data_IF_346128266763
#
_entry.id   IF_346128266763
#
_cell.length_a   1.000
_cell.length_b   1.000
_cell.length_c   1.000
_cell.angle_alpha   90.00
_cell.angle_beta   90.00
_cell.angle_gamma   90.00
#
_symmetry.space_group_name_H-M   'P 1'
#
loop_
_entity.id
_entity.type
_entity.pdbx_description
1 polymer ?
#
# COMPACT_ATOMS: atom_id res chain seq x y z
N UNK A 1 -21.52 13.61 16.98
CA UNK A 1 -20.36 12.57 16.66
C UNK A 1 -19.41 12.76 17.27
N UNK A 2 -18.01 13.31 17.94
CA UNK A 2 -16.76 13.75 17.96
C UNK A 2 -16.41 13.97 16.66
N UNK A 3 -15.93 15.17 16.41
CA UNK A 3 -15.90 15.57 14.79
C UNK A 3 -14.03 15.97 14.33
N UNK A 4 -13.48 14.70 15.00
CA UNK A 4 -11.98 14.46 15.10
C UNK A 4 -12.11 13.62 13.12
N UNK A 5 -11.77 14.49 12.13
CA UNK A 5 -11.21 14.00 11.10
C UNK A 5 -10.43 13.31 11.23
N UNK A 6 -10.25 12.07 11.01
CA UNK A 6 -9.06 11.44 10.31
C UNK A 6 -9.08 11.03 8.74
N UNK A 7 -7.72 12.01 8.44
CA UNK A 7 -7.97 11.84 6.76
C UNK A 7 -7.52 10.56 6.00
N UNK A 8 -8.27 10.51 5.03
CA UNK A 8 -8.33 8.67 4.46
C UNK A 8 -8.66 7.81 5.61
N UNK A 9 -9.54 8.17 6.21
CA UNK A 9 -10.56 6.70 7.48
C UNK A 9 -11.94 7.92 6.73
N UNK A 10 -12.79 6.90 7.17
CA UNK A 10 -13.78 6.75 6.54
C UNK A 10 -15.15 6.19 8.05
N UNK A 11 -16.44 6.41 7.88
CA UNK A 11 -17.48 5.97 8.45
C UNK A 11 -18.77 5.22 7.13
N UNK A 12 -18.64 4.55 7.09
CA UNK A 12 -19.79 3.76 5.60
C UNK A 12 -21.37 3.72 6.54
N UNK A 13 -22.30 4.85 6.22
CA UNK A 13 -23.40 4.43 6.15
C UNK A 13 -24.35 3.79 5.59
N UNK A 14 -24.93 3.27 5.63
CA UNK A 14 -25.90 2.46 4.77
C UNK A 14 -27.40 3.40 4.27
N UNK A 15 -27.08 3.86 3.12
CA UNK A 15 -28.55 4.46 2.11
C UNK A 15 -29.85 4.16 2.26
N UNK A 16 -29.80 2.56 1.72
CA UNK A 16 -30.71 1.99 1.12
C UNK A 16 -31.07 0.68 1.88
N UNK A 17 -32.25 -0.26 2.23
CA UNK A 17 -32.44 -1.17 2.72
C UNK A 17 -31.57 -2.00 1.85
N UNK A 18 -30.84 -3.39 2.14
CA UNK A 18 -30.35 -4.17 1.94
C UNK A 18 -30.93 -4.78 1.01
N UNK A 19 -30.90 -5.26 -0.22
CA UNK A 19 -31.41 -5.73 -1.39
C UNK A 19 -31.15 -7.49 -0.54
N UNK A 20 -32.38 -8.21 -0.95
CA UNK A 20 -32.85 -9.55 -0.77
C UNK A 20 -31.62 -10.39 -0.99
N UNK A 21 -30.30 -10.49 -1.72
CA UNK A 21 -29.15 -10.59 -1.98
C UNK A 21 -28.12 -11.05 -0.53
N UNK A 22 -28.51 -9.81 0.25
CA UNK A 22 -27.90 -9.73 1.47
C UNK A 22 -27.92 -10.67 2.64
N UNK A 23 -28.35 -12.02 1.99
CA UNK A 23 -28.27 -13.07 2.79
C UNK A 23 -27.08 -13.29 3.85
N UNK A 24 -25.80 -12.73 3.28
CA UNK A 24 -24.32 -13.56 3.56
C UNK A 24 -23.65 -11.97 4.19
N UNK A 25 -24.23 -10.77 4.37
CA UNK A 25 -23.34 -9.72 5.21
C UNK A 25 -24.43 -8.73 6.57
N UNK A 26 -25.35 -9.47 6.84
CA UNK A 26 -26.63 -9.31 7.65
C UNK A 26 -25.12 -8.61 9.40
N UNK A 27 -24.54 -9.58 9.59
CA UNK A 27 -23.55 -9.50 10.99
C UNK A 27 -23.27 -7.72 10.86
N UNK A 28 -22.22 -7.25 10.34
CA UNK A 28 -21.28 -6.28 10.37
C UNK A 28 -22.34 -5.05 10.06
N UNK A 29 -23.59 -4.71 10.05
CA UNK A 29 -24.22 -3.88 10.48
C UNK A 29 -24.63 -4.06 11.61
N UNK A 30 -24.30 -2.40 12.18
CA UNK A 30 -24.70 -1.91 13.35
C UNK A 30 -25.90 -0.52 13.46
N UNK A 31 -26.29 -0.60 14.67
CA UNK A 31 -26.82 0.46 14.82
C UNK A 31 -25.80 1.85 15.19
N UNK A 32 -25.96 2.72 14.48
CA UNK A 32 -25.37 4.29 14.53
C UNK A 32 -25.88 4.85 15.43
N UNK A 33 -27.23 4.82 16.08
CA UNK A 33 -28.23 5.48 16.55
C UNK A 33 -28.75 6.21 15.33
N UNK A 34 -30.15 7.23 15.98
CA UNK A 34 -30.52 7.98 15.50
C UNK A 34 -31.09 7.50 13.66
N UNK A 35 -31.57 6.34 14.29
CA UNK A 35 -31.93 5.32 12.76
C UNK A 35 -30.95 5.29 11.78
N UNK A 36 -29.92 5.56 12.14
CA UNK A 36 -28.39 5.28 10.85
C UNK A 36 -28.01 3.85 10.73
N UNK A 37 -27.64 3.12 9.80
CA UNK A 37 -27.36 2.05 10.02
C UNK A 37 -25.69 1.86 9.59
N UNK A 38 -24.86 1.18 10.55
CA UNK A 38 -23.39 1.54 10.06
C UNK A 38 -22.67 0.02 9.87
N UNK A 39 -21.69 0.27 8.60
CA UNK A 39 -21.18 -0.94 8.50
C UNK A 39 -19.72 -0.98 8.88
N UNK A 40 -19.81 -2.10 10.27
CA UNK A 40 -18.28 -2.37 11.17
C UNK A 40 -17.05 -3.07 10.71
N UNK A 41 -15.91 -2.37 10.64
CA UNK A 41 -14.93 -2.58 9.80
C UNK A 41 -14.20 -4.29 10.19
N UNK A 42 -15.00 -3.98 11.76
CA UNK A 42 -14.20 -5.34 12.72
C UNK A 42 -15.01 -6.61 12.61
N UNK A 43 -16.41 -6.74 12.40
CA UNK A 43 -17.10 -7.43 12.58
C UNK A 43 -17.06 -7.99 10.84
N UNK A 44 -16.49 -6.71 9.85
CA UNK A 44 -17.09 -7.29 8.24
C UNK A 44 -15.97 -8.15 8.08
N UNK A 45 -14.30 -8.09 9.15
CA UNK A 45 -13.52 -8.64 9.31
C UNK A 45 -13.69 -10.02 9.56
N UNK A 46 -14.11 -10.26 10.67
CA UNK A 46 -14.67 -11.34 11.67
C UNK A 46 -15.40 -12.60 10.19
N UNK A 47 -16.40 -12.00 9.75
CA UNK A 47 -17.78 -12.81 9.15
C UNK A 47 -16.85 -13.13 7.75
N UNK A 48 -16.32 -11.84 7.38
CA UNK A 48 -15.61 -12.65 5.45
C UNK A 48 -14.30 -13.90 6.06
N UNK A 49 -13.40 -13.68 7.08
CA UNK A 49 -12.29 -14.18 7.24
C UNK A 49 -13.13 -16.27 7.97
N UNK A 50 -13.85 -16.21 8.88
CA UNK A 50 -15.07 -17.24 8.47
C UNK A 50 -14.94 -18.04 7.53
N UNK A 51 -15.31 -17.47 6.32
CA UNK A 51 -15.86 -17.54 5.23
C UNK A 51 -14.66 -17.97 3.99
N UNK A 52 -13.34 -17.83 4.50
CA UNK A 52 -12.47 -18.05 3.44
C UNK A 52 -11.90 -19.51 2.84
N UNK A 53 -11.66 -19.52 1.63
CA UNK A 53 -11.92 -20.28 0.61
C UNK A 53 -10.56 -21.10 -0.14
N UNK A 54 -9.29 -21.22 0.72
CA UNK A 54 -8.25 -21.33 0.42
C UNK A 54 -7.33 -22.33 1.05
N UNK A 55 -7.93 -23.94 0.29
CA UNK A 55 -7.40 -24.61 1.11
C UNK A 55 -6.06 -24.91 1.29
N UNK A 56 -5.14 -24.42 0.14
CA UNK A 56 -3.62 -24.50 0.11
C UNK A 56 -2.67 -23.30 0.60
N UNK A 57 -3.41 -23.03 1.54
CA UNK A 57 -2.86 -21.37 2.30
C UNK A 57 -2.80 -21.97 3.61
N UNK A 58 -2.01 -22.19 4.29
CA UNK A 58 -1.60 -21.72 5.89
C UNK A 58 -2.14 -20.64 6.60
N UNK A 59 -2.62 -20.37 7.02
CA UNK A 59 -3.27 -18.88 7.66
C UNK A 59 -2.28 -18.64 8.92
N UNK A 60 -1.78 -17.03 8.98
CA UNK A 60 -0.68 -17.22 10.32
C UNK A 60 -2.08 -15.90 10.74
N UNK A 61 -1.52 -15.75 12.08
CA UNK A 61 -1.71 -14.67 12.90
C UNK A 61 -2.68 -12.99 12.08
N UNK A 62 -3.94 -12.60 12.09
CA UNK A 62 -4.13 -11.36 11.65
C UNK A 62 -2.63 -9.92 12.30
N UNK A 63 -2.30 -9.13 10.74
CA UNK A 63 -1.81 -8.58 11.38
C UNK A 63 -2.52 -6.98 10.59
N UNK A 64 -3.12 -6.55 11.15
CA UNK A 64 -4.03 -5.18 10.83
C UNK A 64 -4.92 -5.91 9.95
N UNK A 65 -5.24 -4.82 8.48
CA UNK A 65 -6.04 -5.49 7.84
C UNK A 65 -6.01 -7.19 6.81
N UNK A 66 -4.60 -7.32 6.65
CA UNK A 66 -3.97 -8.41 5.84
C UNK A 66 -4.11 -10.12 7.16
N UNK A 67 -4.95 -11.01 6.71
CA UNK A 67 -4.23 -12.22 7.03
C UNK A 67 -3.43 -12.99 6.37
N UNK A 68 -2.32 -12.51 6.68
CA UNK A 68 -1.06 -13.25 5.96
C UNK A 68 -0.84 -15.11 6.09
N UNK A 69 -0.15 -15.60 5.41
CA UNK A 69 -0.08 -16.93 4.86
C UNK A 69 0.50 -17.66 4.45
N UNK A 70 1.10 -19.05 3.98
CA UNK A 70 2.22 -19.48 3.21
C UNK A 70 1.14 -20.08 2.79
N UNK A 71 2.13 -20.56 1.03
CA UNK A 71 1.54 -21.58 0.30
C UNK A 71 2.65 -22.13 -0.09
N UNK A 72 2.33 -23.70 -0.09
CA UNK A 72 3.59 -24.29 -0.04
C UNK A 72 4.54 -24.23 0.66
N UNK A 73 4.54 -24.06 2.07
CA UNK A 73 5.53 -23.66 2.86
C UNK A 73 6.60 -22.66 2.32
N UNK A 74 6.85 -22.30 1.45
CA UNK A 74 7.82 -21.45 0.95
C UNK A 74 7.51 -20.27 0.30
N UNK A 75 6.14 -19.93 -0.19
CA UNK A 75 5.74 -18.62 -0.67
C UNK A 75 4.61 -17.54 0.55
N UNK A 76 5.05 -16.86 1.13
CA UNK A 76 4.64 -15.42 1.85
C UNK A 76 2.77 -14.98 0.92
N UNK A 77 2.34 -15.15 1.49
CA UNK A 77 1.04 -14.17 1.05
C UNK A 77 0.20 -13.48 1.87
N UNK A 78 -0.01 -12.00 1.63
CA UNK A 78 -0.54 -11.20 2.42
C UNK A 78 -2.06 -10.82 2.00
N UNK A 79 -3.51 -11.56 2.49
CA UNK A 79 -4.47 -11.37 1.62
C UNK A 79 -5.10 -10.02 2.88
N UNK A 80 -5.35 -8.98 1.75
CA UNK A 80 -6.71 -7.96 2.72
C UNK A 80 -7.67 -8.09 1.74
N UNK A 81 -8.52 -7.83 2.73
CA UNK A 81 -10.09 -7.54 2.19
C UNK A 81 -10.02 -6.36 2.06
N UNK A 82 -10.79 -6.13 1.22
CA UNK A 82 -11.55 -4.88 0.77
C UNK A 82 -12.67 -4.33 0.08
N UNK A 83 -13.11 -2.96 0.09
CA UNK A 83 -14.64 -3.02 -0.47
C UNK A 83 -14.19 -2.08 -1.65
N UNK A 84 -14.41 -2.03 -2.84
CA UNK A 84 -13.78 -0.96 -4.40
C UNK A 84 -14.78 -0.16 -4.38
N UNK A 85 -14.06 1.20 -4.29
CA UNK A 85 -14.89 2.42 -4.38
C UNK A 85 -14.27 3.54 -5.38
N UNK A 86 -15.09 4.41 -6.05
CA UNK A 86 -14.73 5.73 -6.40
C UNK A 86 -14.09 6.64 -6.46
N UNK A 87 -12.97 7.63 -6.09
CA UNK A 87 -13.44 8.61 -5.60
C UNK A 87 -12.05 9.56 -6.46
N UNK A 88 -13.67 10.29 -7.35
CA UNK A 88 -12.55 10.75 -8.54
C UNK A 88 -11.92 12.36 -8.18
N UNK A 89 -12.27 13.01 -6.96
CA UNK A 89 -11.73 14.05 -6.59
C UNK A 89 -10.99 14.05 -5.95
N UNK A 90 -10.51 13.00 -5.28
CA UNK A 90 -9.14 12.52 -4.95
C UNK A 90 -8.07 12.80 -5.90
N UNK A 91 -8.38 11.90 -6.98
CA UNK A 91 -7.50 12.02 -8.31
C UNK A 91 -7.47 13.23 -8.85
N UNK A 92 -8.89 14.29 -8.73
CA UNK A 92 -8.69 15.52 -9.65
C UNK A 92 -7.50 16.42 -8.93
N UNK A 93 -7.35 15.96 -7.22
CA UNK A 93 -6.34 16.94 -6.66
C UNK A 93 -5.09 16.39 -6.83
N UNK A 94 -4.48 15.72 -7.76
CA UNK A 94 -3.33 15.37 -8.45
C UNK A 94 -3.00 16.27 -9.64
N UNK A 95 -3.93 16.40 -10.71
CA UNK A 95 -3.69 17.53 -11.96
C UNK A 95 -4.33 18.56 -11.31
N UNK A 96 -3.98 18.96 -9.75
CA UNK A 96 -4.08 20.76 -9.60
C UNK A 96 -2.90 20.70 -9.18
N UNK A 97 -2.00 20.22 -8.82
CA UNK A 97 -1.00 20.28 -8.43
C UNK A 97 0.32 20.84 -9.07
N UNK A 98 1.00 21.95 -8.98
CA UNK A 98 1.90 22.31 -10.42
C UNK A 98 3.41 21.90 -9.75
N UNK A 99 3.13 20.55 -10.86
CA UNK A 99 4.36 19.73 -10.67
C UNK A 99 4.55 19.23 -12.23
N UNK A 100 5.75 19.24 -12.64
CA UNK A 100 5.99 18.41 -13.80
C UNK A 100 6.18 16.83 -13.91
N UNK A 101 5.91 16.39 -12.61
CA UNK A 101 6.09 15.17 -12.24
C UNK A 101 4.88 14.63 -11.39
N UNK A 102 4.02 13.56 -11.57
CA UNK A 102 3.86 12.53 -12.50
C UNK A 102 3.15 13.51 -14.15
N UNK A 103 3.87 13.07 -15.29
CA UNK A 103 3.38 13.55 -16.49
C UNK A 103 2.09 13.65 -16.64
N UNK A 104 1.22 14.01 -17.24
CA UNK A 104 -0.39 14.40 -17.31
C UNK A 104 -0.77 12.96 -17.86
N UNK A 105 -0.17 12.02 -18.72
CA UNK A 105 -0.88 10.81 -19.46
C UNK A 105 -0.45 9.80 -17.86
N UNK A 106 0.42 10.28 -17.08
CA UNK A 106 0.54 9.53 -15.78
C UNK A 106 -0.78 9.24 -14.46
N UNK A 107 -0.42 11.08 -14.34
CA UNK A 107 -2.47 11.32 -14.18
C UNK A 107 -3.30 10.69 -14.26
N UNK A 108 -3.56 11.29 -15.94
CA UNK A 108 -4.89 10.48 -16.20
C UNK A 108 -5.30 8.96 -16.06
N UNK A 109 -3.91 8.23 -16.61
CA UNK A 109 -4.02 6.76 -15.62
C UNK A 109 -4.17 6.41 -14.49
N UNK A 110 -3.59 7.08 -13.50
CA UNK A 110 -3.94 7.24 -12.12
C UNK A 110 -5.50 6.97 -11.65
N UNK A 111 -5.91 8.02 -12.26
CA UNK A 111 -7.24 8.87 -12.14
C UNK A 111 -8.48 7.26 -12.90
N UNK A 112 -7.88 6.60 -13.83
CA UNK A 112 -9.22 5.76 -14.54
C UNK A 112 -8.87 4.58 -13.34
N UNK A 113 -7.77 4.29 -11.99
CA UNK A 113 -7.52 3.18 -11.44
C UNK A 113 -8.98 3.38 -10.09
N UNK A 114 -9.65 2.38 -9.58
CA UNK A 114 -10.01 2.67 -8.43
C UNK A 114 -9.31 2.30 -7.21
N UNK A 115 -10.31 3.21 -6.14
CA UNK A 115 -9.83 2.97 -4.90
C UNK A 115 -10.27 2.39 -3.80
N UNK A 116 -10.18 1.76 -2.90
CA UNK A 116 -9.93 0.54 -2.14
C UNK A 116 -10.35 1.14 -0.55
N UNK A 117 -11.51 0.37 0.14
CA UNK A 117 -11.33 1.12 1.68
C UNK A 117 -11.05 -0.65 2.22
N UNK A 118 -10.39 -0.33 3.23
CA UNK A 118 -9.77 -1.45 4.17
C UNK A 118 -9.97 -1.36 5.25
N UNK A 119 -10.59 -2.46 5.81
CA UNK A 119 -11.21 -2.92 7.28
C UNK A 119 -10.41 -2.55 8.19
N UNK A 120 -10.02 -1.11 8.53
CA UNK A 120 -9.32 -0.81 9.48
C UNK A 120 -9.16 0.49 10.15
N UNK A 121 -9.80 0.98 11.34
CA UNK A 121 -10.07 2.38 11.91
C UNK A 121 -8.47 2.96 12.03
N UNK A 122 -8.74 4.17 12.16
CA UNK A 122 -7.67 4.85 12.77
C UNK A 122 -7.00 4.35 14.19
N UNK A 123 -6.26 4.30 14.71
CA UNK A 123 -5.47 3.75 15.64
C UNK A 123 -5.82 4.59 17.12
N UNK A 124 -6.48 4.19 18.12
CA UNK A 124 -6.82 4.76 19.13
C UNK A 124 -7.91 6.31 18.70
N UNK A 125 -9.02 6.13 17.72
CA UNK A 125 -10.29 6.87 17.40
C UNK A 125 -11.00 6.19 18.09
N UNK A 126 -12.27 6.74 18.79
CA UNK A 126 -13.22 6.16 19.35
C UNK A 126 -14.32 5.51 18.41
N UNK A 127 -14.07 5.42 17.16
CA UNK A 127 -14.79 4.67 16.35
C UNK A 127 -13.95 3.75 15.32
N UNK A 128 -12.98 3.44 15.81
CA UNK A 128 -11.73 2.32 15.33
C UNK A 128 -12.39 1.21 14.34
N UNK A 129 -13.15 0.62 15.23
CA UNK A 129 -13.78 -1.02 14.94
C UNK A 129 -15.24 -0.39 14.08
N UNK A 130 -15.43 0.66 13.47
CA UNK A 130 -16.26 1.15 12.85
C UNK A 130 -15.72 1.47 11.39
N UNK A 131 -14.51 2.22 11.68
CA UNK A 131 -13.84 2.89 10.60
C UNK A 131 -13.41 1.87 9.63
N UNK A 132 -13.30 2.60 8.67
CA UNK A 132 -12.81 1.81 6.79
C UNK A 132 -11.24 3.08 6.66
N UNK A 133 -10.11 2.46 6.03
CA UNK A 133 -8.93 3.49 5.31
C UNK A 133 -9.32 3.12 3.65
N UNK A 134 -9.19 4.07 3.09
CA UNK A 134 -9.28 4.53 1.84
C UNK A 134 -7.32 3.53 1.41
N UNK A 135 -7.16 3.62 0.56
CA UNK A 135 -6.40 3.01 -0.12
C UNK A 135 -6.21 2.92 -1.90
N UNK A 136 -5.18 3.53 -2.38
CA UNK A 136 -4.70 3.69 -3.95
C UNK A 136 -3.81 2.99 -4.72
N UNK A 137 -3.88 1.28 -4.00
CA UNK A 137 -2.62 0.56 -4.78
C UNK A 137 -2.60 0.80 -5.66
N UNK A 138 -3.22 0.36 -6.83
CA UNK A 138 -2.52 0.65 -8.47
C UNK A 138 -2.45 2.11 -9.19
N UNK A 139 -3.07 2.83 -8.54
CA UNK A 139 -2.47 4.32 -8.70
C UNK A 139 -1.18 4.36 -8.04
N UNK A 140 -0.80 3.99 -7.08
CA UNK A 140 0.47 4.07 -6.30
C UNK A 140 1.12 3.03 -6.80
N UNK A 141 1.27 2.12 -7.49
CA UNK A 141 1.99 0.97 -7.98
C UNK A 141 2.39 1.93 -10.03
N UNK A 142 1.21 2.32 -10.44
CA UNK A 142 2.01 3.23 -11.33
C UNK A 142 2.48 4.48 -11.34
N UNK A 143 2.27 5.19 -10.13
CA UNK A 143 3.42 6.08 -9.89
C UNK A 143 4.90 5.39 -9.82
N UNK A 144 5.27 4.80 -8.87
CA UNK A 144 6.28 3.88 -8.21
C UNK A 144 7.05 3.02 -9.58
N UNK A 145 6.06 3.08 -10.34
CA UNK A 145 6.79 2.83 -11.95
C UNK A 145 6.94 3.19 -13.02
N UNK A 146 6.60 4.74 -13.03
CA UNK A 146 7.25 5.75 -13.40
C UNK A 146 7.96 6.65 -12.89
N UNK A 147 9.02 6.18 -11.93
CA UNK A 147 9.84 6.55 -11.61
C UNK A 147 11.09 6.74 -12.30
N UNK A 148 12.12 7.32 -12.49
CA UNK A 148 13.33 7.49 -13.73
C UNK A 148 14.22 6.67 -12.73
N UNK A 149 15.21 6.38 -13.18
CA UNK A 149 16.54 5.17 -12.98
C UNK A 149 16.46 5.95 -11.60
N UNK A 150 17.54 7.05 -11.33
CA UNK A 150 17.58 7.14 -10.36
C UNK A 150 17.02 7.85 -9.23
N UNK A 151 15.73 7.83 -8.95
CA UNK A 151 14.79 7.64 -8.47
C UNK A 151 14.48 7.05 -7.96
N UNK A 152 14.28 5.43 -8.46
CA UNK A 152 14.08 4.59 -8.09
C UNK A 152 15.15 3.27 -7.98
N UNK A 153 16.51 4.35 -7.80
CA UNK A 153 17.54 3.29 -7.24
C UNK A 153 17.42 4.33 -5.69
N UNK A 154 17.34 5.33 -5.72
CA UNK A 154 16.85 6.25 -4.06
C UNK A 154 15.56 5.28 -3.83
N UNK A 155 14.71 5.18 -4.28
CA UNK A 155 13.68 4.25 -3.26
C UNK A 155 14.59 2.98 -3.03
N UNK A 156 14.97 2.43 -3.96
CA UNK A 156 15.46 0.98 -3.45
C UNK A 156 16.55 1.00 -2.08
N UNK A 157 17.58 2.43 -2.31
CA UNK A 157 18.34 2.21 -1.34
C UNK A 157 18.08 2.54 0.07
N UNK A 158 17.12 3.17 0.14
CA UNK A 158 15.99 3.93 1.47
C UNK A 158 15.43 2.89 2.06
N UNK A 159 14.56 1.48 1.38
CA UNK A 159 14.04 0.86 1.72
C UNK A 159 15.28 -0.50 2.77
N UNK A 160 16.37 0.07 1.45
CA UNK A 160 17.46 -1.39 2.17
C UNK A 160 18.01 -0.26 3.85
N UNK A 161 18.53 0.48 3.84
CA UNK A 161 18.39 1.45 4.64
C UNK A 161 17.71 1.02 5.84
N UNK A 162 16.34 1.63 5.54
CA UNK A 162 15.13 0.86 6.48
C UNK A 162 15.34 -0.09 7.00
N UNK A 163 15.42 -0.87 6.18
CA UNK A 163 15.30 -2.59 7.02
C UNK A 163 16.76 -3.21 7.79
N UNK A 164 17.99 -2.81 7.08
CA UNK A 164 19.26 -3.21 8.03
C UNK A 164 20.17 -2.02 8.83
N UNK A 165 19.32 -0.82 8.68
CA UNK A 165 20.05 0.01 10.03
C UNK A 165 18.68 0.57 10.83
N UNK A 166 17.90 0.70 10.31
CA UNK A 166 16.39 1.07 11.04
C UNK A 166 15.80 0.04 11.75
N UNK A 167 15.46 -1.23 10.63
CA UNK A 167 15.28 -2.59 11.43
C UNK A 167 14.17 -2.26 12.53
N UNK A 168 12.80 -1.79 11.78
CA UNK A 168 11.62 -1.66 12.90
C UNK A 168 10.87 -3.11 12.67
N UNK A 169 10.37 -2.94 14.01
CA UNK A 169 10.04 -4.30 14.75
C UNK A 169 8.57 -4.54 14.80
N UNK A 170 7.53 -3.31 15.05
CA UNK A 170 6.69 -2.95 15.13
C UNK A 170 5.63 -2.15 13.78
N UNK A 171 5.98 -2.15 12.43
CA UNK A 171 5.74 -1.00 11.52
C UNK A 171 5.84 0.31 12.53
N UNK A 172 6.81 0.26 13.45
CA UNK A 172 6.77 2.17 13.38
C UNK A 172 7.32 3.03 12.19
N UNK A 173 8.15 2.54 11.05
CA UNK A 173 8.37 2.87 10.19
C UNK A 173 8.27 1.48 8.99
N UNK A 174 7.25 1.86 7.70
CA UNK A 174 7.49 1.09 6.57
C UNK A 174 8.24 1.37 5.41
N UNK A 175 8.48 0.16 4.87
CA UNK A 175 8.50 0.66 3.18
C UNK A 175 7.51 2.19 2.56
N UNK A 176 5.83 1.75 3.39
CA UNK A 176 5.21 3.09 2.65
C UNK A 176 5.40 4.14 3.22
N UNK A 177 6.18 4.73 4.03
CA UNK A 177 6.65 5.27 4.60
C UNK A 177 7.94 6.69 3.44
N UNK A 178 8.89 5.42 3.05
CA UNK A 178 9.39 5.47 1.93
C UNK A 178 9.72 5.78 1.09
N UNK A 179 8.57 5.04 0.61
CA UNK A 179 7.32 5.13 -0.66
C UNK A 179 7.19 6.86 -0.96
N UNK A 180 6.45 7.33 -0.05
CA UNK A 180 5.59 8.57 0.26
C UNK A 180 6.98 9.50 0.14
N UNK A 181 7.97 9.48 0.76
CA UNK A 181 8.96 10.38 0.71
C UNK A 181 9.65 10.55 -0.92
N UNK A 182 9.65 9.39 -1.34
CA UNK A 182 10.26 9.47 -2.90
C UNK A 182 9.22 10.21 -4.21
N UNK A 183 7.98 9.84 -3.66
CA UNK A 183 6.82 10.58 -4.43
C UNK A 183 6.44 11.46 -3.91
N UNK A 184 7.11 12.54 -3.21
CA UNK A 184 7.32 13.56 -2.76
C UNK A 184 8.35 14.45 -3.33
N UNK A 185 9.92 13.59 -3.24
CA UNK A 185 10.72 14.02 -3.61
C UNK A 185 10.75 14.23 -5.42
N UNK A 186 10.12 13.19 -6.22
CA UNK A 186 10.37 13.63 -7.44
C UNK A 186 9.41 14.73 -7.97
N UNK A 187 8.35 14.52 -7.13
CA UNK A 187 6.92 15.50 -7.37
C UNK A 187 7.72 17.30 -7.41
N UNK A 188 8.49 17.22 -6.09
CA UNK A 188 8.77 18.40 -5.56
C UNK A 188 10.28 19.15 -6.39
N UNK A 189 10.81 18.15 -7.38
CA UNK A 189 11.83 18.91 -8.31
C UNK A 189 12.00 18.26 -9.45
N UNK A 190 12.55 19.03 -10.37
CA UNK A 190 12.83 19.16 -11.18
C UNK A 190 13.48 17.74 -11.77
N UNK A 191 12.55 16.95 -13.13
CA UNK A 191 13.07 15.77 -13.26
C UNK A 191 14.44 15.21 -14.52
N UNK A 192 15.20 16.53 -14.73
CA UNK A 192 16.43 16.70 -15.25
C UNK A 192 17.62 16.39 -14.37
N UNK A 193 17.42 16.94 -13.00
CA UNK A 193 18.19 16.86 -11.91
C UNK A 193 18.51 15.52 -11.04
N UNK A 194 17.50 14.60 -11.48
CA UNK A 194 17.37 12.98 -10.82
C UNK A 194 18.52 12.05 -12.33
N UNK A 195 19.75 12.26 -11.88
CA UNK A 195 20.81 11.45 -12.91
C UNK A 195 21.88 10.85 -11.99
N UNK A 196 22.95 10.23 -12.59
CA UNK A 196 23.62 8.82 -12.11
C UNK A 196 24.63 10.19 -11.37
N UNK A 197 24.85 11.21 -10.93
CA UNK A 197 25.90 12.46 -10.86
C UNK A 197 25.41 12.44 -9.53
N UNK A 198 24.47 13.29 -9.42
CA UNK A 198 23.42 13.74 -8.44
C UNK A 198 22.84 12.43 -7.83
N UNK A 199 22.65 11.04 -7.89
CA UNK A 199 22.58 10.07 -6.84
C UNK A 199 22.60 10.20 -5.68
N UNK A 200 23.79 10.38 -4.76
CA UNK A 200 24.18 10.74 -3.45
C UNK A 200 23.60 11.65 -2.91
N UNK A 201 23.23 12.92 -3.71
CA UNK A 201 22.46 14.06 -2.92
C UNK A 201 21.36 13.81 -2.77
N UNK A 202 20.30 12.99 -3.66
CA UNK A 202 19.10 12.87 -3.57
C UNK A 202 19.00 11.82 -2.52
N UNK A 203 19.82 10.77 -2.33
CA UNK A 203 19.72 9.46 -1.10
C UNK A 203 19.63 10.35 -0.09
N UNK A 204 20.88 11.64 0.71
CA UNK A 204 20.76 12.16 1.45
C UNK A 204 20.00 12.80 1.64
N UNK A 205 19.24 13.42 0.42
CA UNK A 205 17.81 14.16 1.08
C UNK A 205 16.88 13.37 1.24
N UNK A 206 17.27 12.25 0.96
CA UNK A 206 15.32 11.57 1.60
C UNK A 206 16.00 10.89 2.59
N UNK A 207 17.21 10.88 3.35
CA UNK A 207 17.65 10.44 4.24
C UNK A 207 17.34 11.37 5.61
N UNK A 208 17.00 12.44 4.82
CA UNK A 208 17.10 14.12 5.90
C UNK A 208 15.40 13.99 5.98
N UNK A 209 14.96 13.76 4.89
CA UNK A 209 13.19 13.72 5.10
C UNK A 209 12.67 12.55 6.13
N UNK A 210 13.17 11.69 5.76
CA UNK A 210 13.07 10.62 6.84
C UNK A 210 13.04 11.17 7.89
N UNK A 211 14.42 11.51 8.59
CA UNK A 211 14.72 12.17 9.92
C UNK A 211 13.81 12.90 10.35
N UNK A 212 13.69 13.89 9.16
CA UNK A 212 12.53 14.89 9.87
C UNK A 212 11.21 14.36 10.04
N UNK A 213 10.99 13.07 9.18
CA UNK A 213 9.36 12.78 9.63
C UNK A 213 9.50 11.76 11.10
N UNK A 214 10.37 11.28 11.16
CA UNK A 214 10.84 10.84 12.37
C UNK A 214 10.58 11.59 13.95
N UNK A 215 11.13 12.89 13.70
CA UNK A 215 11.71 13.48 15.11
C UNK A 215 10.53 14.55 14.61
N UNK A 216 9.45 15.00 13.95
CA UNK A 216 8.60 15.27 14.06
C UNK A 216 7.21 14.94 14.29
N UNK A 217 7.60 13.46 13.83
CA UNK A 217 6.65 12.43 13.70
C UNK A 217 5.48 12.19 12.50
N UNK A 218 5.60 13.32 11.84
CA UNK A 218 4.65 13.90 10.78
C UNK A 218 5.59 13.43 9.28
N UNK A 219 4.77 12.84 8.88
CA UNK A 219 4.81 12.41 6.88
C UNK A 219 3.30 12.78 5.88
N UNK A 220 3.21 13.78 5.40
CA UNK A 220 1.79 13.83 4.48
C UNK A 220 2.03 12.51 3.46
N UNK A 221 0.82 12.28 3.39
CA UNK A 221 0.91 10.84 2.61
C UNK A 221 0.05 11.52 1.12
N UNK A 222 1.10 11.00 0.44
CA UNK A 222 1.34 11.70 -0.79
C UNK A 222 -0.04 11.31 -1.79
N UNK A 223 -1.19 11.02 -1.99
CA UNK A 223 -2.19 10.79 -2.38
C UNK A 223 -3.40 11.62 -1.83
N UNK A 224 -3.44 11.27 -0.46
CA UNK A 224 -4.24 12.56 0.62
C UNK A 224 -3.26 13.15 1.47
N UNK A 225 -2.70 14.50 1.02
CA UNK A 225 -1.37 15.15 1.96
C UNK A 225 -2.18 15.60 3.39
N UNK A 226 -3.39 15.47 3.82
CA UNK A 226 -3.71 15.86 4.79
C UNK A 226 -3.80 14.90 6.18
N UNK A 227 -3.33 13.42 5.42
CA UNK A 227 -3.50 12.08 6.12
C UNK A 227 -1.84 12.02 6.62
N UNK A 228 -1.59 12.19 8.16
CA UNK A 228 -0.62 11.95 8.61
C UNK A 228 0.17 10.29 8.24
N UNK A 229 1.02 9.93 7.54
CA UNK A 229 1.85 8.52 8.18
C UNK A 229 2.05 8.23 9.13
N UNK A 230 2.53 9.27 9.89
CA UNK A 230 3.63 8.70 11.33
C UNK A 230 2.78 9.19 12.43
N UNK A 231 1.71 9.70 12.13
CA UNK A 231 0.27 9.60 13.49
C UNK A 231 0.07 8.14 14.32
N UNK A 232 -0.08 6.63 13.09
CA UNK A 232 -0.71 5.83 13.93
C UNK A 232 0.52 5.14 14.09
N UNK A 233 1.83 5.64 14.27
CA UNK A 233 3.46 4.38 14.00
C UNK A 233 3.40 3.93 15.12
N UNK A 234 2.96 4.36 16.09
CA UNK A 234 3.58 3.77 17.72
C UNK A 234 4.76 4.15 17.95
N UNK A 235 5.58 4.86 17.42
CA UNK A 235 7.23 4.97 17.59
C UNK A 235 7.50 5.55 18.94
N UNK A 236 8.22 5.02 19.28
CA UNK A 236 8.60 5.73 21.12
C UNK A 236 9.93 6.74 21.19
N UNK A 237 9.70 7.76 21.81
CA UNK A 237 10.79 8.29 21.75
C UNK A 237 12.63 7.94 22.19
N UNK A 238 12.40 6.40 22.97
CA UNK A 238 13.63 5.60 22.65
C UNK A 238 14.36 5.50 21.12
N UNK A 239 13.03 4.92 21.19
CA UNK A 239 13.06 4.55 18.99
C UNK A 239 13.33 5.61 18.14
N UNK A 240 12.93 6.71 18.39
CA UNK A 240 12.45 7.99 17.71
C UNK A 240 14.75 8.56 17.72
N UNK A 241 14.73 8.84 19.22
CA UNK A 241 16.29 9.23 19.54
C UNK A 241 17.48 8.31 18.92
N UNK A 242 17.28 7.07 19.04
CA UNK A 242 18.25 6.18 18.18
C UNK A 242 18.19 6.35 16.76
N UNK A 243 17.20 6.26 16.24
CA UNK A 243 17.06 6.52 14.54
C UNK A 243 17.64 7.35 14.39
N UNK A 244 17.15 8.61 14.91
CA UNK A 244 17.60 10.05 14.41
C UNK A 244 19.57 10.02 14.70
N UNK A 245 19.87 9.22 15.40
CA UNK A 245 21.42 9.36 15.82
C UNK A 245 21.74 8.27 14.91
N UNK A 246 20.99 7.37 14.49
CA UNK A 246 21.80 5.94 13.30
C UNK A 246 21.45 6.75 11.81
N UNK A 247 20.48 7.36 11.76
CA UNK A 247 20.59 8.46 10.07
C UNK A 247 21.25 9.51 10.24
N UNK A 248 21.54 10.38 11.49
CA UNK A 248 22.72 11.47 11.37
C UNK A 248 24.22 10.78 11.29
N UNK A 249 24.62 9.64 11.69
CA UNK A 249 25.96 9.06 11.80
C UNK A 249 26.39 8.46 10.40
N UNK A 250 25.41 7.91 9.61
CA UNK A 250 25.32 7.30 8.72
C UNK A 250 25.49 8.51 7.41
N UNK A 251 25.09 9.57 7.63
CA UNK A 251 25.07 11.47 6.90
C UNK A 251 25.96 11.52 7.00
N UNK A 252 26.86 11.43 8.21
CA UNK A 252 28.65 12.03 8.73
C UNK A 252 29.38 11.38 8.28
N UNK A 253 29.56 9.87 8.42
CA UNK A 253 30.29 8.84 7.95
C UNK A 253 30.77 8.59 5.98
N UNK A 254 29.44 9.44 5.47
CA UNK A 254 29.07 9.65 4.42
C UNK A 254 28.82 8.55 3.30
N UNK A 255 29.49 8.05 2.36
CA UNK A 255 28.63 6.44 1.53
C UNK A 255 29.75 5.15 1.63
N UNK A 256 30.77 5.55 2.38
CA UNK A 256 31.25 4.35 2.97
C UNK A 256 30.76 3.00 3.63
N UNK A 257 30.09 3.89 4.92
CA UNK A 257 29.56 3.10 5.28
C UNK A 257 27.62 2.71 5.11
N UNK A 258 27.17 3.12 3.95
CA UNK A 258 26.00 2.66 3.20
C UNK A 258 26.86 1.61 2.07
N UNK A 259 28.12 1.30 1.62
CA UNK A 259 28.47 0.45 0.80
C UNK A 259 28.75 -1.09 1.99
N UNK A 260 29.05 -0.73 3.02
CA UNK A 260 28.83 -1.60 4.14
C UNK A 260 27.67 -2.61 4.82
N UNK A 261 26.13 -1.79 4.67
CA UNK A 261 25.46 -2.75 4.93
C UNK A 261 25.07 -4.04 3.72
N UNK A 262 24.83 -5.33 4.82
CA UNK A 262 24.45 -6.42 4.27
C UNK A 262 23.71 -6.56 3.18
N UNK A 263 22.37 -6.03 3.00
CA UNK A 263 22.32 -6.23 1.56
C UNK A 263 22.78 -5.68 0.40
N UNK A 264 23.49 -4.74 0.34
CA UNK A 264 24.37 -3.26 -0.66
C UNK A 264 25.62 -4.69 -0.88
N UNK A 265 25.85 -5.03 -0.15
CA UNK A 265 27.30 -5.92 -0.01
C UNK A 265 26.82 -7.14 -0.74
N UNK A 266 25.87 -7.97 -0.20
CA UNK A 266 25.08 -8.74 -0.84
C UNK A 266 25.10 -8.44 -2.27
N UNK A 267 24.27 -7.05 -2.68
CA UNK A 267 24.56 -7.39 -3.91
C UNK A 267 25.59 -6.66 -4.83
N UNK A 268 26.38 -6.08 -4.24
CA UNK A 268 27.72 -5.75 -5.02
C UNK A 268 27.98 -7.32 -5.61
N UNK A 269 28.12 -8.27 -4.76
CA UNK A 269 28.98 -9.51 -5.05
C UNK A 269 28.27 -10.81 -5.93
N UNK A 270 26.68 -9.83 -5.93
CA UNK A 270 26.08 -10.80 -6.87
C UNK A 270 25.90 -9.77 -8.31
N UNK A 271 26.39 -8.73 -9.27
CA UNK A 271 26.59 -8.06 -9.72
C UNK A 271 27.70 -6.98 -9.69
N UNK A 272 28.12 -6.75 -11.00
CA UNK A 272 28.63 -5.35 -11.34
C UNK A 272 28.00 -4.19 -10.94
N UNK A 273 26.71 -4.40 -11.41
CA UNK A 273 25.78 -2.99 -11.21
C UNK A 273 24.20 -3.25 -10.32
N UNK A 274 24.79 -3.30 -9.05
CA UNK A 274 23.88 -3.80 -8.03
C UNK A 274 22.47 -3.36 -7.87
N UNK A 275 22.43 -1.93 -8.52
CA UNK A 275 21.00 -1.13 -8.32
C UNK A 275 20.83 -1.64 -9.92
N UNK A 276 21.19 -2.09 -10.80
CA UNK A 276 20.42 -2.44 -11.96
C UNK A 276 19.95 -4.18 -11.48
N UNK A 277 21.10 -4.81 -11.05
CA UNK A 277 20.69 -5.75 -10.53
C UNK A 277 19.22 -5.93 -9.65
N UNK A 278 19.01 -5.16 -8.55
CA UNK A 278 17.88 -5.14 -7.71
C UNK A 278 16.61 -4.94 -8.59
N UNK A 279 16.49 -3.29 -9.63
CA UNK A 279 15.68 -3.43 -10.38
C UNK A 279 15.35 -4.36 -11.23
N UNK A 280 16.07 -4.96 -11.84
CA UNK A 280 16.09 -6.08 -12.64
C UNK A 280 15.18 -7.32 -12.06
N UNK A 281 15.96 -7.45 -10.82
CA UNK A 281 15.56 -8.67 -10.44
C UNK A 281 14.08 -8.47 -9.76
N UNK A 282 13.51 -7.28 -9.48
CA UNK A 282 12.27 -7.42 -9.30
C UNK A 282 11.56 -7.64 -10.56
N UNK A 283 11.95 -6.70 -11.60
CA UNK A 283 11.27 -6.45 -13.05
C UNK A 283 11.24 -7.97 -13.44
N UNK A 284 12.41 -8.96 -13.32
CA UNK A 284 12.46 -10.13 -13.45
C UNK A 284 11.47 -11.27 -12.71
N UNK A 285 11.37 -10.64 -11.55
CA UNK A 285 10.79 -11.65 -10.42
C UNK A 285 9.21 -11.39 -10.82
N UNK A 286 9.10 -9.64 -11.55
CA UNK A 286 7.67 -9.51 -11.99
C UNK A 286 7.23 -9.94 -13.35
N UNK A 287 8.12 -10.35 -14.60
CA UNK A 287 8.15 -10.66 -15.92
C UNK A 287 8.34 -11.91 -15.74
N UNK A 288 8.75 -12.22 -15.03
CA UNK A 288 9.00 -14.11 -14.85
C UNK A 288 7.80 -14.56 -14.27
N UNK A 289 7.15 -14.35 -14.00
CA UNK A 289 5.52 -14.02 -12.79
C UNK A 289 4.59 -13.94 -14.23
N UNK A 290 4.77 -12.67 -14.84
CA UNK A 290 3.65 -12.57 -16.48
C UNK A 290 3.97 -13.24 -17.57
N UNK A 291 5.47 -14.20 -17.63
CA UNK A 291 5.69 -14.65 -19.06
C UNK A 291 5.02 -15.79 -18.69
N UNK A 292 4.93 -16.75 -17.79
CA UNK A 292 4.71 -18.23 -17.08
C UNK A 292 3.32 -17.57 -17.26
N UNK A 293 2.05 -16.96 -16.67
CA UNK A 293 0.83 -16.03 -17.22
C UNK A 293 0.54 -17.01 -18.32
N UNK A 294 1.14 -16.68 -19.86
CA UNK A 294 1.31 -15.71 -20.95
C UNK A 294 1.68 -17.11 -21.88
N UNK A 295 2.32 -18.12 -21.42
CA UNK A 295 2.70 -19.38 -22.07
C UNK A 295 1.80 -20.30 -21.37
N UNK A 296 0.94 -20.29 -20.78
CA UNK A 296 0.33 -21.21 -20.43
C UNK A 296 -1.32 -20.74 -20.75
N UNK A 297 -1.78 -19.88 -20.85
CA UNK A 297 -2.99 -18.86 -21.69
C UNK A 297 -3.09 -19.65 -22.88
N UNK A 298 -2.06 -19.90 -23.42
CA UNK A 298 -2.00 -20.34 -25.47
C UNK A 298 -2.46 -22.23 -25.14
N UNK A 299 -1.94 -23.01 -23.82
CA UNK A 299 -1.93 -24.41 -23.91
C UNK A 299 -3.08 -24.56 -22.66
N UNK A 300 -4.25 -24.25 -22.97
CA UNK A 300 -5.65 -24.67 -23.12
C UNK A 300 -6.34 -25.73 -24.18
N UNK A 301 -6.06 -26.24 -25.24
CA UNK A 301 -6.54 -27.33 -25.91
C UNK A 301 -5.48 -28.50 -25.64
N UNK A 302 -6.35 -29.44 -25.44
CA UNK A 302 -5.50 -30.51 -25.14
C UNK A 302 -5.22 -31.17 -24.12
N UNK A 303 -6.43 -31.94 -23.37
CA UNK A 303 -5.76 -33.34 -22.49
C UNK A 303 -4.62 -33.56 -21.76
N UNK A 304 -4.84 -33.14 -19.96
CA UNK A 304 -5.18 -34.06 -18.93
C UNK A 304 -3.81 -34.67 -18.71
N UNK A 305 -3.16 -34.27 -17.52
CA UNK A 305 -2.62 -34.93 -16.39
C UNK A 305 -2.52 -33.51 -15.12
N UNK A 306 -3.85 -33.67 -14.53
CA UNK A 306 -3.53 -32.69 -13.10
C UNK A 306 -2.14 -32.71 -12.27
N UNK A 307 -1.10 -31.79 -12.86
CA UNK A 307 0.04 -31.58 -11.72
C UNK A 307 -0.58 -30.77 -9.96
N UNK A 308 -0.13 -30.89 -9.43
CA UNK A 308 -0.42 -30.14 -8.25
C UNK A 308 0.46 -28.66 -8.39
N UNK A 309 1.04 -28.69 -9.17
CA UNK A 309 2.00 -27.05 -9.34
C UNK A 309 1.04 -26.52 -10.36
N UNK A 310 -0.21 -26.96 -10.87
CA UNK A 310 -0.87 -26.17 -11.46
C UNK A 310 -2.05 -25.06 -11.22
N UNK A 311 -2.51 -25.91 -9.52
CA UNK A 311 -3.14 -25.74 -8.81
C UNK A 311 -2.38 -24.23 -7.67
N UNK A 312 -1.38 -24.22 -7.54
CA UNK A 312 -0.60 -23.66 -7.13
C UNK A 312 -0.14 -22.31 -7.92
N UNK A 313 0.41 -22.80 -8.80
CA UNK A 313 0.38 -21.86 -10.30
C UNK A 313 -1.25 -20.70 -10.47
N UNK A 314 -2.59 -21.16 -10.45
CA UNK A 314 -3.43 -20.70 -10.20
C UNK A 314 -3.71 -20.14 -8.95
N UNK A 315 -3.25 -20.15 -8.07
CA UNK A 315 -3.25 -19.33 -6.49
C UNK A 315 -2.39 -18.23 -6.62
N UNK A 316 -0.87 -18.33 -7.85
CA UNK A 316 -0.10 -17.49 -7.70
C UNK A 316 -0.72 -16.30 -9.12
N UNK A 317 -1.39 -16.73 -9.83
CA UNK A 317 -1.92 -15.85 -11.10
C UNK A 317 -3.29 -15.15 -10.11
N UNK A 318 -3.67 -15.77 -9.70
CA UNK A 318 -4.68 -14.83 -8.51
C UNK A 318 -3.98 -14.68 -7.47
N UNK A 319 -2.59 -13.50 -7.85
CA UNK A 319 -2.10 -12.35 -7.04
C UNK A 319 -2.48 -10.92 -7.44
N UNK A 320 -3.70 -10.71 -8.02
CA UNK A 320 -4.79 -10.24 -7.86
C UNK A 320 -6.05 -10.92 -7.72
N UNK A 321 -6.46 -11.24 -7.26
CA UNK A 321 -7.96 -11.85 -7.14
C UNK A 321 -8.43 -10.79 -5.71
N UNK A 322 -8.91 -10.03 -6.94
CA UNK A 322 -9.71 -9.16 -6.73
C UNK A 322 -10.96 -10.52 -7.21
N UNK A 323 -11.55 -10.97 -5.51
CA UNK A 323 -12.35 -11.71 -5.85
C UNK A 323 -14.13 -11.08 -5.83
N UNK A 324 -14.26 -10.76 -7.07
CA UNK A 324 -15.50 -10.15 -7.05
C UNK A 324 -16.82 -11.02 -6.34
N UNK A 325 -17.14 -11.21 -5.12
CA UNK A 325 -18.52 -11.75 -5.16
C UNK A 325 -18.76 -10.45 -5.24
N UNK A 326 -19.92 -10.53 -6.21
CA UNK A 326 -20.94 -9.32 -6.80
C UNK A 326 -22.08 -8.79 -6.20
N UNK A 327 -21.68 -7.43 -5.12
CA UNK A 327 -22.32 -7.62 -3.81
C UNK A 327 -22.89 -5.97 -4.23
N UNK A 328 -23.90 -5.21 -4.47
CA UNK A 328 -23.98 -4.04 -4.60
C UNK A 328 -24.38 -3.61 -3.46
N UNK A 329 -23.82 -2.54 -3.14
CA UNK A 329 -24.17 -2.47 -1.59
C UNK A 329 -23.84 -0.59 -1.86
N UNK A 330 -25.15 0.29 -1.44
CA UNK A 330 -25.69 1.69 -1.42
C UNK A 330 -24.70 2.09 -0.09
N UNK A 331 -23.43 2.62 0.27
CA UNK A 331 -23.10 2.89 1.04
C UNK A 331 -22.85 4.72 1.06
N UNK A 332 -23.07 5.66 1.95
CA UNK A 332 -22.71 7.13 1.89
C UNK A 332 -21.29 7.16 2.93
N UNK A 333 -20.34 8.24 2.98
CA UNK A 333 -19.20 7.92 3.60
C UNK A 333 -19.35 8.92 4.01
N UNK A 334 -18.82 9.22 5.76
CA UNK A 334 -18.95 10.14 6.77
C UNK A 334 -17.49 10.44 6.97
N UNK A 335 -17.02 11.45 7.49
CA UNK A 335 -15.67 11.48 8.28
C UNK A 335 -14.37 11.39 7.79
N UNK A 336 -14.17 11.84 6.42
CA UNK A 336 -13.13 12.50 5.71
C UNK A 336 -12.91 13.36 5.51
N UNK A 337 -11.74 14.28 5.66
CA UNK A 337 -11.27 15.43 4.94
C UNK A 337 -11.44 15.53 3.57
N UNK A 338 -11.73 14.70 2.91
CA UNK A 338 -12.55 14.64 1.50
C UNK A 338 -13.42 15.18 1.23
N UNK A 339 -13.80 15.83 0.66
CA UNK A 339 -15.13 16.62 0.73
C UNK A 339 -15.90 15.70 -0.87
N UNK A 340 -15.23 14.72 -1.33
CA UNK A 340 -15.51 14.11 -2.37
C UNK A 340 -15.54 12.79 -2.84
N UNK A 341 -15.73 11.74 -1.75
CA UNK A 341 -16.59 10.61 -1.76
C UNK A 341 -17.84 10.08 -1.95
N UNK A 342 -18.29 11.58 -2.41
CA UNK A 342 -20.11 11.05 -3.19
C UNK A 342 -20.11 10.21 -4.16
N UNK A 343 -19.28 9.92 -4.56
CA UNK A 343 -19.50 8.96 -6.00
C UNK A 343 -18.56 7.16 -5.50
N UNK A 344 -19.14 6.55 -4.18
CA UNK A 344 -19.06 5.90 -3.67
C UNK A 344 -20.62 4.80 -3.61
N UNK A 345 -21.84 5.65 -4.61
CA UNK A 345 -22.98 4.96 -4.04
C UNK A 345 -23.43 4.24 -5.87
N UNK A 346 -22.64 4.62 -6.74
CA UNK A 346 -22.99 3.66 -8.21
C UNK A 346 -22.17 2.31 -8.71
N UNK A 347 -21.28 1.81 -8.29
CA UNK A 347 -20.45 0.42 -8.78
C UNK A 347 -20.08 0.12 -7.17
N UNK A 348 -20.18 -0.22 -5.95
CA UNK A 348 -19.35 -1.29 -5.21
C UNK A 348 -20.12 -2.22 -5.80
N UNK A 349 -19.05 -3.08 -6.69
CA UNK A 349 -18.63 -4.34 -7.36
C UNK A 349 -17.45 -4.74 -6.58
N UNK A 350 -17.52 -5.70 -5.70
CA UNK A 350 -16.60 -6.31 -5.17
C UNK A 350 -15.51 -6.54 -6.36
#
# INVERSE_FOLDING_TARGET
MDTRVYPGHCILLQERPAHKRWKVIRNPLCDGGYGAVLLSSSLFLDECSASTPYPNIVNHERAGPSRPGTLGGVIHVNRVLALRCHCPGIFQRLTARPSHWPSAVIVLKVMSFRAYLTPVGFKGSEHEHMEWRICFNAGETELVDNLNGTQAQVYVMLKMILKDVLRPCKKEITSYVIKNIVLWQAESNPQDEFNARSFFCWLYDGLRELKTAIVTKQLSYYTIPERNLMAASGLQDKQQHKWEADIKDMMTEGPRDILRLPKIRQAIFASPEPMLWFSKKRMELEMLSLEYVNRHTECQNENGVVDKSDEIMQAILRRRIELQVEVALWMRVEGSAVNDLEDICNSMLM
#
